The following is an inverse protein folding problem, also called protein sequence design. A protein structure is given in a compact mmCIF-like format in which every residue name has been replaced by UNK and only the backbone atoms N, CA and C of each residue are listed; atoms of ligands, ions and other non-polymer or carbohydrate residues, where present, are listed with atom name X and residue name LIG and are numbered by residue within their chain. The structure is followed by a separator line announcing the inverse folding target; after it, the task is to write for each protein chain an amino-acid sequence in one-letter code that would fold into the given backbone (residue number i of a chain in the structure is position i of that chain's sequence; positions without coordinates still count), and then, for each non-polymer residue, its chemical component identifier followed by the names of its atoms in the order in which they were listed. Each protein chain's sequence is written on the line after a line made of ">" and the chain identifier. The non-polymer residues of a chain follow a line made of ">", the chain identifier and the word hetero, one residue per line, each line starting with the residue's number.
data_IF_434717284498
#
_entry.id   IF_434717284498
#
_cell.length_a   1.000
_cell.length_b   1.000
_cell.length_c   1.000
_cell.angle_alpha   90.00
_cell.angle_beta   90.00
_cell.angle_gamma   90.00
#
_symmetry.space_group_name_H-M   'P 1'
#
loop_
_entity.id
_entity.type
_entity.pdbx_description
1 polymer ?
#
# COMPACT_ATOMS: atom_id res chain seq x y z
N UNK A 1 -15.25 0.29 -19.17
CA UNK A 1 -17.06 0.06 -18.97
C UNK A 1 -17.43 -0.23 -18.28
N UNK A 2 -16.92 -0.29 -16.72
CA UNK A 2 -17.52 -0.96 -15.79
C UNK A 2 -17.78 0.58 -14.91
N UNK A 3 -16.64 1.26 -14.90
CA UNK A 3 -16.99 2.41 -13.92
C UNK A 3 -17.98 3.37 -14.27
N UNK A 4 -18.86 3.24 -14.97
CA UNK A 4 -20.35 4.44 -15.21
C UNK A 4 -21.16 3.52 -14.92
N UNK A 5 -21.03 2.27 -14.25
CA UNK A 5 -22.41 1.77 -13.46
C UNK A 5 -22.22 1.90 -11.95
N UNK A 6 -21.40 2.27 -11.09
CA UNK A 6 -20.53 2.48 -10.07
C UNK A 6 -20.54 3.93 -9.54
N UNK A 7 -20.58 5.08 -10.85
CA UNK A 7 -20.40 6.14 -10.93
C UNK A 7 -20.74 6.96 -9.44
N UNK A 8 -21.99 7.05 -9.82
CA UNK A 8 -23.46 8.32 -8.34
C UNK A 8 -22.87 7.58 -6.85
N UNK A 9 -22.68 6.72 -6.85
CA UNK A 9 -22.16 5.78 -5.34
C UNK A 9 -20.91 6.48 -4.98
N UNK A 10 -19.51 6.33 -6.03
CA UNK A 10 -18.27 6.94 -5.87
C UNK A 10 -18.57 8.51 -5.77
N UNK A 11 -19.24 9.14 -6.65
CA UNK A 11 -19.53 10.45 -6.39
C UNK A 11 -19.44 10.88 -4.80
N UNK A 12 -21.11 10.48 -4.59
CA UNK A 12 -21.42 10.75 -3.33
C UNK A 12 -20.50 10.07 -2.01
N UNK A 13 -19.47 9.04 -2.27
CA UNK A 13 -18.53 8.56 -1.15
C UNK A 13 -17.35 10.02 -1.21
N UNK A 14 -16.62 10.08 -2.16
CA UNK A 14 -15.89 10.83 -2.51
C UNK A 14 -15.93 12.42 -2.29
N UNK A 15 -17.55 12.97 -2.40
CA UNK A 15 -17.80 14.40 -1.88
C UNK A 15 -17.64 14.63 -0.01
N UNK A 16 -17.74 13.37 0.50
CA UNK A 16 -17.44 13.37 1.73
C UNK A 16 -16.17 12.80 2.31
N UNK A 17 -15.59 12.27 1.60
CA UNK A 17 -14.14 11.07 2.18
C UNK A 17 -14.42 10.19 3.20
N UNK A 18 -15.30 9.65 3.20
CA UNK A 18 -16.13 9.01 3.83
C UNK A 18 -15.63 7.48 4.12
N UNK A 19 -15.60 7.05 5.91
CA UNK A 19 -15.19 5.55 5.81
C UNK A 19 -16.53 4.90 5.75
N UNK A 20 -16.31 4.12 4.95
CA UNK A 20 -17.27 2.79 4.66
C UNK A 20 -17.05 1.90 5.56
N UNK A 21 -17.65 1.38 6.65
CA UNK A 21 -17.82 0.23 7.42
C UNK A 21 -18.52 -1.01 6.72
N UNK A 22 -17.67 -1.86 6.20
CA UNK A 22 -17.91 -3.02 5.52
C UNK A 22 -17.86 -4.45 6.62
N UNK A 23 -18.50 -5.29 6.36
CA UNK A 23 -18.57 -6.96 7.09
C UNK A 23 -17.48 -7.85 6.43
N UNK A 24 -17.25 -8.77 7.00
CA UNK A 24 -16.25 -9.64 6.26
C UNK A 24 -16.60 -10.43 5.18
N UNK A 25 -17.62 -10.59 4.88
CA UNK A 25 -18.23 -11.40 3.82
C UNK A 25 -17.80 -10.75 2.40
N UNK A 26 -18.02 -8.97 2.44
CA UNK A 26 -17.54 -8.04 1.42
C UNK A 26 -16.39 -7.68 1.45
N UNK A 27 -15.16 -7.98 2.17
CA UNK A 27 -14.12 -7.83 2.06
C UNK A 27 -13.31 -7.85 0.95
N UNK A 28 -13.37 -8.63 -0.05
CA UNK A 28 -12.89 -9.79 -1.83
C UNK A 28 -13.42 -8.33 -2.00
N UNK A 29 -14.73 -8.01 -2.55
CA UNK A 29 -15.13 -7.16 -3.33
C UNK A 29 -14.73 -6.10 -3.08
N UNK A 30 -14.88 -5.36 -1.54
CA UNK A 30 -13.76 -3.53 -1.67
C UNK A 30 -12.56 -4.05 -2.16
N UNK A 31 -11.52 -5.02 -1.71
CA UNK A 31 -10.43 -5.08 -2.06
C UNK A 31 -9.76 -5.46 -3.63
N UNK A 32 -10.13 -6.53 -4.17
CA UNK A 32 -10.05 -6.80 -5.12
C UNK A 32 -10.85 -7.24 -6.47
N UNK A 33 -12.22 -6.78 -6.13
CA UNK A 33 -13.18 -6.80 -7.11
C UNK A 33 -12.88 -5.14 -8.03
N UNK A 34 -12.38 -5.15 -9.06
CA UNK A 34 -11.61 -3.89 -9.84
C UNK A 34 -12.97 -2.78 -9.88
N UNK A 35 -14.29 -3.74 -10.52
CA UNK A 35 -15.61 -2.40 -10.37
C UNK A 35 -15.73 -1.87 -9.37
N UNK A 36 -15.40 -2.20 -7.80
CA UNK A 36 -15.37 -1.78 -7.02
C UNK A 36 -13.69 -0.88 -6.04
N UNK A 37 -13.09 -2.11 -6.34
CA UNK A 37 -11.71 -1.69 -5.81
C UNK A 37 -11.03 -0.51 -6.76
N UNK A 38 -11.05 -0.19 -7.59
CA UNK A 38 -10.70 0.94 -8.37
C UNK A 38 -11.00 2.02 -7.69
N UNK A 39 -11.86 2.66 -6.87
CA UNK A 39 -12.08 3.92 -6.17
C UNK A 39 -12.20 3.89 -4.95
N UNK A 40 -11.43 2.77 -3.97
CA UNK A 40 -10.88 2.60 -2.70
C UNK A 40 -9.33 2.90 -2.42
N UNK A 41 -9.25 4.19 -1.71
CA UNK A 41 -7.78 4.41 -1.39
C UNK A 41 -7.26 3.46 -0.12
N UNK A 42 -8.13 2.66 0.63
CA UNK A 42 -7.40 1.97 1.82
C UNK A 42 -8.24 1.21 2.15
N UNK A 43 -8.05 -0.16 2.40
CA UNK A 43 -8.97 -1.27 3.27
C UNK A 43 -7.96 -1.35 4.77
N UNK A 44 -8.81 -0.90 6.14
CA UNK A 44 -8.42 -1.44 7.05
C UNK A 44 -8.98 -2.38 7.51
N UNK A 45 -8.47 -3.43 8.12
CA UNK A 45 -9.21 -4.68 9.08
C UNK A 45 -8.18 -5.01 10.11
N UNK A 46 -9.20 -4.99 11.06
CA UNK A 46 -9.13 -5.29 12.47
C UNK A 46 -9.26 -6.78 12.75
N UNK A 47 -8.10 -7.18 13.15
CA UNK A 47 -7.75 -8.44 13.14
C UNK A 47 -7.52 -8.38 14.92
N UNK A 48 -8.57 -9.31 15.38
CA UNK A 48 -8.46 -9.67 16.84
C UNK A 48 -7.01 -10.32 17.58
N UNK A 49 -5.81 -10.07 17.35
CA UNK A 49 -4.30 -11.12 17.26
C UNK A 49 -3.53 -10.76 18.48
N UNK A 50 -3.46 -11.08 19.04
CA UNK A 50 -2.69 -10.42 20.88
C UNK A 50 -1.31 -10.03 20.28
N UNK A 51 -0.84 -10.91 19.57
CA UNK A 51 0.89 -10.57 18.35
C UNK A 51 0.88 -9.17 17.62
N UNK A 52 -0.69 -8.95 16.94
CA UNK A 52 -0.86 -7.45 16.78
C UNK A 52 -0.66 -6.42 17.33
N UNK A 53 -0.97 -6.87 18.35
CA UNK A 53 -1.32 -5.26 19.72
C UNK A 53 0.07 -4.43 19.30
N UNK A 54 -0.40 -3.05 18.74
CA UNK A 54 1.18 -2.28 18.52
C UNK A 54 1.69 -2.51 17.41
N UNK A 55 0.59 -2.96 16.58
CA UNK A 55 1.39 -3.05 15.10
C UNK A 55 0.14 -2.99 13.87
N UNK A 56 0.78 -2.43 12.75
CA UNK A 56 0.09 -2.44 11.43
C UNK A 56 1.29 -2.88 10.38
N UNK A 57 -0.19 -4.05 9.76
CA UNK A 57 0.66 -4.85 8.66
C UNK A 57 -0.17 -3.69 7.70
N UNK A 58 0.93 -2.62 6.97
CA UNK A 58 0.56 -2.65 5.15
C UNK A 58 1.14 -4.03 4.56
N UNK A 59 0.04 -4.17 3.49
CA UNK A 59 0.46 -5.19 2.04
C UNK A 59 0.89 -4.06 1.13
N UNK A 60 2.09 -3.85 0.82
CA UNK A 60 2.43 -3.28 -0.94
C UNK A 60 1.65 -3.70 -1.70
N UNK A 61 1.45 -2.48 -2.42
CA UNK A 61 1.18 -3.05 -4.22
C UNK A 61 2.58 -3.43 -4.61
N UNK A 62 2.87 -4.66 -5.40
CA UNK A 62 3.69 -4.85 -6.22
C UNK A 62 4.57 -4.30 -6.59
N UNK A 63 6.06 -4.50 -7.17
CA UNK A 63 7.06 -3.68 -7.34
C UNK A 63 7.03 -3.29 -9.09
N UNK A 64 5.68 -3.71 -9.75
CA UNK A 64 5.83 -3.53 -11.46
C UNK A 64 4.40 -2.73 -11.53
N UNK A 65 3.71 -1.88 -11.23
CA UNK A 65 2.65 -0.89 -11.22
C UNK A 65 3.10 0.20 -12.34
N UNK A 66 2.98 0.28 -13.34
CA UNK A 66 2.92 1.37 -14.57
C UNK A 66 2.11 2.48 -14.03
N UNK A 67 2.03 2.45 -12.81
CA UNK A 67 1.17 3.84 -12.23
C UNK A 67 1.94 5.04 -11.79
N UNK A 68 2.16 5.66 -11.79
CA UNK A 68 2.99 7.11 -10.85
C UNK A 68 2.55 6.99 -9.55
N UNK A 69 0.53 6.63 -9.63
CA UNK A 69 0.49 6.92 -8.55
C UNK A 69 0.52 5.47 -6.91
N UNK A 70 0.94 4.44 -7.60
CA UNK A 70 1.32 3.33 -6.84
C UNK A 70 2.78 3.13 -6.59
N UNK A 71 3.55 4.21 -7.55
CA UNK A 71 4.98 4.29 -6.73
C UNK A 71 5.40 5.15 -5.48
N UNK A 72 4.01 6.36 -6.04
CA UNK A 72 4.24 7.20 -4.57
C UNK A 72 3.58 6.19 -3.24
N UNK A 73 2.37 6.24 -3.42
CA UNK A 73 1.92 5.11 -2.44
C UNK A 73 2.78 4.46 -1.32
N UNK A 74 3.53 3.71 -2.35
CA UNK A 74 4.46 2.49 -2.39
C UNK A 74 5.25 3.18 -1.03
N UNK A 75 6.27 4.27 -1.49
CA UNK A 75 7.06 5.05 -1.35
C UNK A 75 7.15 5.86 0.08
N UNK A 76 5.95 6.47 -0.02
CA UNK A 76 5.52 6.58 1.53
C UNK A 76 5.13 5.74 2.92
N UNK A 77 4.82 4.28 2.41
CA UNK A 77 4.37 3.66 3.33
C UNK A 77 6.17 2.92 3.74
N UNK A 78 7.36 2.76 2.44
CA UNK A 78 8.50 2.57 2.82
C UNK A 78 9.02 3.58 3.72
N UNK A 79 9.10 4.81 3.71
CA UNK A 79 9.67 5.93 4.42
C UNK A 79 9.30 5.70 6.16
N UNK A 80 7.72 5.58 6.05
CA UNK A 80 7.48 5.61 7.34
C UNK A 80 7.21 4.12 8.42
N UNK A 81 7.85 3.23 7.29
CA UNK A 81 7.86 1.76 8.55
C UNK A 81 8.65 1.57 8.84
N UNK A 82 9.07 1.08 10.26
CA UNK A 82 9.80 0.57 11.31
C UNK A 82 10.78 -0.63 10.81
N UNK A 83 9.90 -1.50 10.18
CA UNK A 83 10.13 -2.46 9.29
C UNK A 83 9.72 -3.04 8.33
N UNK A 84 10.51 -3.41 6.98
CA UNK A 84 10.57 -3.48 5.67
C UNK A 84 10.27 -5.26 5.35
N UNK A 85 9.73 -6.46 5.36
CA UNK A 85 9.66 -7.49 4.66
C UNK A 85 9.90 -7.85 3.63
N UNK A 86 10.96 -7.88 2.73
CA UNK A 86 10.83 -8.58 1.03
C UNK A 86 10.47 -9.56 0.93
N UNK A 87 9.47 -10.21 0.27
CA UNK A 87 9.26 -11.65 -0.22
C UNK A 87 9.80 -12.48 -1.33
N UNK A 88 10.12 -12.85 -1.52
CA UNK A 88 10.33 -13.38 -2.91
C UNK A 88 10.11 -14.93 -2.97
N UNK A 89 9.88 -15.34 -4.14
CA UNK A 89 9.62 -16.90 -4.57
C UNK A 89 10.73 -17.47 -5.00
N UNK A 90 10.91 -19.02 -3.96
CA UNK A 90 12.16 -19.73 -4.00
C UNK A 90 12.64 -20.01 -5.29
N UNK A 91 11.35 -20.31 -5.98
CA UNK A 91 12.39 -20.97 -7.80
C UNK A 91 12.17 -19.58 -8.84
N UNK A 92 12.17 -18.23 -7.85
CA UNK A 92 11.93 -16.86 -8.71
C UNK A 92 13.64 -16.51 -9.02
N UNK A 93 14.47 -16.41 -9.26
CA UNK A 93 15.64 -16.05 -10.06
C UNK A 93 15.91 -14.88 -9.21
N UNK A 94 16.70 -14.56 -8.28
CA UNK A 94 17.20 -13.03 -8.26
C UNK A 94 16.93 -12.22 -9.35
N UNK A 95 16.33 -11.11 -9.99
CA UNK A 95 16.53 -10.70 -11.43
C UNK A 95 17.20 -8.96 -10.72
N UNK A 96 17.50 -8.82 -12.22
CA UNK A 96 18.34 -6.98 -11.83
C UNK A 96 16.98 -6.17 -11.36
N UNK A 97 16.01 -6.37 -11.55
CA UNK A 97 14.87 -5.88 -11.23
C UNK A 97 14.68 -6.03 -9.29
N UNK A 98 14.80 -7.10 -9.07
CA UNK A 98 15.20 -7.03 -7.51
C UNK A 98 15.65 -6.53 -6.53
N UNK A 99 17.29 -6.93 -7.71
CA UNK A 99 18.69 -5.89 -6.99
C UNK A 99 18.34 -4.29 -7.14
N UNK A 100 17.93 -3.79 -8.12
CA UNK A 100 17.66 -2.37 -8.34
C UNK A 100 16.30 -2.33 -7.00
N UNK A 101 15.75 -2.54 -6.69
CA UNK A 101 14.47 -2.60 -5.98
C UNK A 101 15.17 -2.50 -4.56
N UNK A 102 15.56 -3.49 -4.54
CA UNK A 102 16.50 -3.17 -2.70
C UNK A 102 17.40 -2.05 -2.92
N UNK A 103 18.05 -1.97 -3.35
CA UNK A 103 19.13 -0.80 -3.68
C UNK A 103 18.55 0.60 -3.38
N UNK A 104 17.59 0.50 -4.36
CA UNK A 104 16.36 2.15 -4.34
C UNK A 104 16.15 2.02 -3.14
N UNK A 105 15.54 0.83 -2.31
CA UNK A 105 14.86 1.08 -0.94
C UNK A 105 15.99 1.55 -0.04
N UNK A 106 17.26 0.93 -0.16
CA UNK A 106 18.50 1.36 0.92
C UNK A 106 18.79 3.07 0.09
N UNK A 107 19.19 3.66 -0.91
CA UNK A 107 18.97 4.41 -0.92
C UNK A 107 18.02 5.40 0.16
N UNK A 108 16.76 5.33 -0.18
CA UNK A 108 15.51 6.00 0.57
C UNK A 108 15.77 6.30 1.88
N UNK A 109 16.22 5.07 2.61
CA UNK A 109 16.46 4.75 3.94
C UNK A 109 17.39 6.15 4.34
N UNK A 110 18.83 5.69 3.88
CA UNK A 110 19.78 7.01 3.81
C UNK A 110 19.51 8.66 3.81
N UNK A 111 18.89 8.42 2.74
CA UNK A 111 18.12 9.84 2.62
C UNK A 111 17.56 10.58 3.64
N UNK A 112 16.83 9.95 4.66
CA UNK A 112 15.81 10.12 5.68
C UNK A 112 16.74 10.67 6.75
N UNK A 113 17.61 9.49 7.12
CA UNK A 113 18.55 9.05 7.99
C UNK A 113 19.50 11.12 8.18
N UNK A 114 19.52 11.40 6.56
CA UNK A 114 20.79 12.56 6.58
C UNK A 114 20.13 13.44 6.43
N UNK A 115 18.82 13.72 6.28
CA UNK A 115 17.74 14.53 6.40
C UNK A 115 16.89 14.38 7.99
N UNK A 116 16.94 13.63 8.68
CA UNK A 116 16.33 14.16 10.12
C UNK A 116 18.13 14.28 10.99
N UNK A 117 19.48 13.96 10.35
CA UNK A 117 20.22 14.55 11.32
C UNK A 117 20.87 16.17 10.98
N UNK A 118 20.24 16.23 9.75
CA UNK A 118 20.13 18.08 9.70
C UNK A 118 19.17 18.77 10.63
N UNK A 119 17.76 18.09 10.63
CA UNK A 119 16.57 18.96 11.10
C UNK A 119 17.49 18.88 13.07
N UNK A 120 17.71 18.12 13.55
CA UNK A 120 18.13 17.80 14.79
C UNK A 120 19.18 18.66 15.34
N UNK A 121 20.23 19.70 14.71
CA UNK A 121 21.06 20.54 15.16
C UNK A 121 20.51 22.00 14.81
#
# INVERSE_FOLDING_TARGET
>A
MQLKKHYNLYVSMLENGEKHAINQQELKKWSAEDEYATFVKTVHIALMHDWLKGKIIVDSLGLHSNNQRHTNETEQILTSSDLILYVSYFNHSFTDNDKAFIEHMKDMNQLNENQAFKMGN
#
